data_IF_575696323910
#
_entry.id   IF_575696323910
#
_cell.length_a   1.000
_cell.length_b   1.000
_cell.length_c   1.000
_cell.angle_alpha   90.00
_cell.angle_beta   90.00
_cell.angle_gamma   90.00
#
_symmetry.space_group_name_H-M   'P 1'
#
loop_
_entity.id
_entity.type
_entity.pdbx_description
1 polymer ?
#
# COMPACT_ATOMS: atom_id res chain seq x y z
N UNK A 1 18.93 -8.06 -22.33
CA UNK A 1 18.70 -9.14 -21.13
C UNK A 1 17.76 -8.56 -20.35
N UNK A 2 16.61 -9.69 -20.82
CA UNK A 2 15.56 -9.36 -20.67
C UNK A 2 15.01 -9.57 -19.07
N UNK A 3 14.94 -8.34 -18.01
CA UNK A 3 14.87 -8.36 -16.78
C UNK A 3 13.65 -9.29 -16.68
N UNK A 4 13.57 -10.83 -16.18
CA UNK A 4 12.24 -11.27 -16.00
C UNK A 4 11.81 -11.10 -14.63
N UNK A 5 11.13 -9.90 -15.17
CA UNK A 5 10.17 -9.12 -14.38
C UNK A 5 9.01 -10.01 -13.66
N UNK A 6 9.16 -10.98 -12.62
CA UNK A 6 7.99 -10.90 -11.61
C UNK A 6 7.33 -10.08 -11.54
N UNK A 7 5.99 -10.62 -12.29
CA UNK A 7 5.01 -9.57 -11.78
C UNK A 7 4.44 -9.58 -10.25
N UNK A 8 4.74 -8.23 -9.96
CA UNK A 8 4.20 -8.53 -7.91
C UNK A 8 2.32 -9.47 -7.95
N UNK A 9 2.68 -10.48 -7.65
CA UNK A 9 1.41 -11.28 -7.26
C UNK A 9 1.23 -11.10 -5.53
N UNK A 10 -0.52 -11.84 -5.49
CA UNK A 10 -0.31 -12.19 -4.27
C UNK A 10 0.47 -12.76 -3.01
N UNK A 11 0.97 -13.81 -4.07
CA UNK A 11 2.18 -14.54 -3.14
C UNK A 11 3.25 -13.80 -2.66
N UNK A 12 3.87 -12.57 -3.83
CA UNK A 12 4.53 -11.29 -3.10
C UNK A 12 3.79 -10.71 -2.15
N UNK A 13 2.56 -10.34 -2.46
CA UNK A 13 2.22 -9.46 -0.98
C UNK A 13 1.87 -10.56 0.06
N UNK A 14 1.42 -11.49 0.08
CA UNK A 14 1.94 -12.42 0.82
C UNK A 14 3.16 -12.54 2.15
N UNK A 15 3.82 -12.80 1.17
CA UNK A 15 5.50 -13.05 1.21
C UNK A 15 6.05 -11.77 1.87
N UNK A 16 6.03 -10.30 1.75
CA UNK A 16 6.48 -9.27 1.98
C UNK A 16 5.51 -8.64 3.69
N UNK A 17 4.09 -9.28 3.53
CA UNK A 17 3.66 -9.24 4.61
C UNK A 17 4.31 -9.70 5.87
N UNK A 18 4.57 -8.53 6.86
CA UNK A 18 5.12 -8.98 7.97
C UNK A 18 4.52 -9.86 9.07
N UNK A 19 5.21 -10.76 10.09
CA UNK A 19 4.85 -11.83 11.26
C UNK A 19 4.04 -11.26 11.76
N UNK A 20 3.85 -10.05 12.20
CA UNK A 20 2.64 -9.30 12.88
C UNK A 20 2.46 -8.08 12.19
N UNK A 21 0.89 -7.64 11.90
CA UNK A 21 0.66 -6.45 11.38
C UNK A 21 -0.17 -5.69 12.41
N UNK A 22 -0.74 -4.42 12.02
CA UNK A 22 -1.47 -3.78 12.40
C UNK A 22 -3.01 -3.96 11.39
N UNK A 23 -3.87 -4.22 12.06
CA UNK A 23 -4.92 -4.30 11.51
C UNK A 23 -6.31 -4.23 11.95
N UNK A 24 -7.69 -4.17 11.30
CA UNK A 24 -8.81 -3.94 12.06
C UNK A 24 -9.99 -4.33 11.09
N UNK A 25 -11.24 -4.36 11.70
CA UNK A 25 -12.74 -4.76 10.28
C UNK A 25 -12.96 -3.17 10.27
N UNK A 26 -13.05 -2.94 11.85
CA UNK A 26 -14.04 -0.97 11.99
C UNK A 26 -12.92 -0.30 12.59
N UNK A 27 -12.90 0.77 12.46
CA UNK A 27 -11.97 1.40 13.29
C UNK A 27 -12.59 1.79 14.93
N UNK A 28 -13.68 1.34 14.65
CA UNK A 28 -14.25 2.15 16.12
C UNK A 28 -13.67 1.16 17.52
N UNK A 29 -13.77 -0.65 16.65
CA UNK A 29 -13.17 -1.41 17.66
C UNK A 29 -11.61 -0.77 17.93
N UNK A 30 -11.08 -0.21 17.06
CA UNK A 30 -9.48 -0.11 17.41
C UNK A 30 -9.11 -1.14 16.59
N UNK A 31 -7.49 -0.63 16.48
CA UNK A 31 -6.39 -1.13 15.51
C UNK A 31 -5.20 -2.01 16.58
N UNK A 32 -5.16 -3.27 15.93
CA UNK A 32 -4.52 -3.89 16.76
C UNK A 32 -3.40 -4.91 16.07
N UNK A 33 -2.23 -5.11 16.54
CA UNK A 33 -1.11 -5.89 15.77
C UNK A 33 -1.37 -7.43 16.31
N UNK A 34 -1.95 -7.92 15.21
CA UNK A 34 -2.05 -9.35 15.24
C UNK A 34 -1.09 -10.60 14.15
N UNK A 35 -0.95 -11.36 14.58
CA UNK A 35 -0.15 -12.64 14.30
C UNK A 35 -0.25 -12.25 12.13
N UNK A 36 0.23 -12.75 11.56
CA UNK A 36 -0.02 -12.43 10.02
C UNK A 36 -1.22 -13.48 9.33
N UNK A 37 -1.22 -14.45 9.77
CA UNK A 37 -2.53 -15.18 9.35
C UNK A 37 -3.92 -14.74 9.78
N UNK A 38 -4.01 -14.23 11.23
CA UNK A 38 -5.03 -13.04 11.60
C UNK A 38 -5.14 -11.98 10.95
N UNK A 39 -4.14 -11.36 10.49
CA UNK A 39 -4.03 -9.99 10.12
C UNK A 39 -4.73 -10.04 8.74
N UNK A 40 -4.35 -11.22 7.78
CA UNK A 40 -4.37 -11.39 6.27
C UNK A 40 -5.63 -11.22 6.21
N UNK A 41 -6.73 -11.88 7.13
CA UNK A 41 -8.31 -12.01 7.12
C UNK A 41 -8.90 -10.49 7.67
N UNK A 42 -8.65 -9.68 7.78
CA UNK A 42 -9.23 -8.45 7.87
C UNK A 42 -9.06 -7.37 6.56
N UNK A 43 -9.73 -6.76 7.08
CA UNK A 43 -10.21 -5.22 6.25
C UNK A 43 -9.51 -4.55 6.04
N UNK A 44 -8.96 -4.34 6.82
CA UNK A 44 -7.19 -3.23 6.89
C UNK A 44 -6.62 -3.74 7.14
N UNK A 45 -5.40 -3.55 7.13
CA UNK A 45 -3.98 -3.51 7.39
C UNK A 45 -3.00 -3.08 7.16
N UNK A 46 -1.97 -3.48 7.89
CA UNK A 46 -0.70 -2.62 7.63
C UNK A 46 0.35 -2.91 6.65
N UNK A 47 0.46 -2.53 5.70
CA UNK A 47 1.46 -3.25 4.81
C UNK A 47 2.77 -2.95 5.14
N UNK A 48 3.59 -1.45 5.23
CA UNK A 48 4.45 -0.84 6.18
C UNK A 48 4.46 -1.19 7.41
N UNK A 49 5.73 -1.50 8.16
CA UNK A 49 6.07 -1.60 9.80
C UNK A 49 6.96 -0.49 10.44
N UNK A 50 7.22 -0.49 11.75
CA UNK A 50 7.94 0.69 12.27
C UNK A 50 9.18 0.69 11.68
N UNK A 51 10.05 -0.29 10.91
CA UNK A 51 11.18 -0.41 10.52
C UNK A 51 11.71 -0.19 9.00
N UNK A 52 10.37 -0.92 8.19
CA UNK A 52 10.66 -0.61 6.84
C UNK A 52 9.35 -0.34 5.93
N UNK A 53 9.61 0.80 4.98
CA UNK A 53 8.67 0.52 4.23
C UNK A 53 8.81 0.35 2.91
N UNK A 54 7.88 -1.30 2.98
CA UNK A 54 7.78 -2.25 1.95
C UNK A 54 7.17 -1.59 0.49
N UNK A 55 6.47 -0.63 0.53
CA UNK A 55 5.72 0.14 -0.65
C UNK A 55 5.00 1.28 -0.28
N UNK A 56 4.80 2.16 -1.17
CA UNK A 56 3.81 3.51 -1.14
C UNK A 56 2.87 3.37 -1.64
N UNK A 57 1.80 3.62 -0.69
CA UNK A 57 0.27 3.62 -0.80
C UNK A 57 -0.04 4.95 -0.58
N UNK A 58 -0.89 4.92 -1.97
CA UNK A 58 -1.75 6.39 -2.09
C UNK A 58 -3.23 5.86 -1.99
N UNK A 59 -3.67 7.00 -1.30
CA UNK A 59 -5.30 6.79 -0.75
C UNK A 59 -5.93 8.19 -1.73
N UNK A 60 -6.87 7.98 -2.56
CA UNK A 60 -7.35 8.25 -3.89
C UNK A 60 -9.18 8.47 -3.59
N UNK A 61 -8.95 9.60 -2.54
CA UNK A 61 -10.96 9.98 -2.42
C UNK A 61 -11.43 10.82 -3.16
N UNK A 62 -11.55 10.18 -4.45
CA UNK A 62 -12.43 10.23 -5.56
C UNK A 62 -12.88 9.08 -6.33
N UNK A 63 -14.07 9.75 -7.19
CA UNK A 63 -14.87 8.52 -8.16
C UNK A 63 -13.80 7.73 -9.07
N UNK A 64 -12.91 8.55 -9.48
CA UNK A 64 -11.77 7.69 -10.62
C UNK A 64 -10.62 7.09 -9.66
N UNK A 65 -10.98 6.73 -8.60
CA UNK A 65 -9.41 6.32 -7.72
C UNK A 65 -8.91 5.31 -8.37
N UNK A 66 -9.84 4.54 -8.79
CA UNK A 66 -8.97 3.06 -9.76
C UNK A 66 -7.93 3.50 -10.70
N UNK A 67 -8.84 4.10 -11.79
CA UNK A 67 -7.87 4.89 -12.59
C UNK A 67 -6.79 5.89 -12.31
N UNK A 68 -6.86 6.78 -11.35
CA UNK A 68 -6.01 8.09 -11.62
C UNK A 68 -4.33 8.09 -12.02
N UNK A 69 -3.71 6.67 -11.89
CA UNK A 69 -2.34 6.32 -12.10
C UNK A 69 -2.60 6.72 -13.72
N UNK A 70 -3.57 6.07 -14.63
CA UNK A 70 -3.91 6.07 -15.87
C UNK A 70 -3.92 7.30 -16.11
N UNK A 71 -4.68 8.35 -15.89
CA UNK A 71 -5.60 9.46 -15.74
C UNK A 71 -3.87 10.91 -16.45
N UNK A 72 -3.32 10.48 -15.69
CA UNK A 72 -2.27 10.90 -15.16
C UNK A 72 -0.83 10.38 -15.60
N UNK A 73 -0.85 9.38 -16.25
CA UNK A 73 -0.13 8.97 -17.10
C UNK A 73 1.26 8.35 -16.15
N UNK A 74 0.50 8.06 -14.73
CA UNK A 74 1.96 7.51 -13.66
C UNK A 74 2.34 5.96 -14.48
N UNK A 75 2.78 5.31 -13.71
CA UNK A 75 3.10 4.15 -13.69
C UNK A 75 2.12 3.31 -13.36
N UNK A 76 1.63 2.21 -13.76
CA UNK A 76 0.61 0.82 -13.04
C UNK A 76 1.01 0.56 -11.28
N UNK A 77 0.26 0.76 -10.84
CA UNK A 77 0.32 0.28 -9.16
C UNK A 77 -0.02 -1.36 -9.26
N UNK A 78 1.02 -1.97 -8.24
CA UNK A 78 1.59 -3.41 -8.09
C UNK A 78 0.02 -4.26 -7.51
N UNK A 79 -0.96 -2.69 -6.76
CA UNK A 79 -2.38 -3.54 -6.68
C UNK A 79 -3.07 -2.47 -7.11
N UNK A 80 -4.48 -2.41 -7.21
CA UNK A 80 -5.39 -1.49 -7.04
C UNK A 80 -6.51 -2.10 -6.51
N UNK A 81 -6.77 -1.18 -5.19
CA UNK A 81 -7.95 -1.75 -4.14
C UNK A 81 -8.72 -0.77 -4.07
N UNK A 82 -10.20 -0.88 -4.97
CA UNK A 82 -10.87 0.05 -4.93
C UNK A 82 -12.43 -0.40 -4.32
N UNK A 83 -13.14 0.66 -3.47
CA UNK A 83 -13.99 0.65 -3.03
C UNK A 83 -15.13 1.04 -4.07
N UNK A 84 -15.87 -0.15 -4.31
CA UNK A 84 -17.37 -0.25 -5.43
C UNK A 84 -18.13 0.45 -5.03
N UNK A 85 -18.44 1.00 -3.92
CA UNK A 85 -19.64 1.79 -3.56
C UNK A 85 -19.10 3.38 -4.08
N UNK A 86 -18.47 3.79 -3.86
CA UNK A 86 -17.56 5.56 -3.91
C UNK A 86 -16.60 5.39 -5.18
N UNK A 87 -15.51 4.48 -5.63
CA UNK A 87 -15.13 4.76 -6.56
C UNK A 87 -13.10 4.85 -5.84
N UNK A 88 -13.54 5.48 -4.43
CA UNK A 88 -12.17 5.30 -3.61
C UNK A 88 -10.81 4.59 -4.15
N UNK A 89 -10.04 4.38 -3.60
CA UNK A 89 -9.34 3.75 -4.15
C UNK A 89 -7.94 3.68 -3.35
N UNK A 90 -6.71 2.75 -2.72
CA UNK A 90 -5.76 2.64 -2.39
C UNK A 90 -4.90 2.03 -3.74
N UNK A 91 -4.33 3.15 -4.24
CA UNK A 91 -3.17 2.57 -5.29
C UNK A 91 -1.44 2.06 -4.27
N UNK A 92 -1.20 1.17 -4.38
CA UNK A 92 -0.02 0.34 -4.04
C UNK A 92 0.95 0.11 -4.89
N UNK A 93 1.87 0.60 -4.85
CA UNK A 93 3.61 0.51 -5.52
C UNK A 93 4.34 -0.17 -4.71
N UNK A 94 3.95 -1.73 -4.63
CA UNK A 94 5.33 -2.28 -3.94
C UNK A 94 6.70 -2.34 -4.13
N UNK A 95 7.83 -2.02 -3.29
CA UNK A 95 9.05 -2.05 -3.61
C UNK A 95 9.87 -3.55 -3.46
N UNK A 96 10.67 -3.83 -4.76
CA UNK A 96 11.43 -5.00 -5.03
C UNK A 96 12.25 -4.86 -3.82
N UNK A 97 12.58 -4.02 -2.64
CA UNK A 97 13.38 -4.23 -1.64
C UNK A 97 13.04 -3.43 -0.85
N UNK A 98 12.67 -3.45 0.29
CA UNK A 98 12.36 -2.57 1.49
C UNK A 98 13.13 -1.61 1.91
N UNK A 99 12.45 -0.09 2.38
CA UNK A 99 13.52 0.86 2.33
C UNK A 99 13.98 0.82 3.82
N UNK A 100 14.84 0.44 5.02
CA UNK A 100 14.59 0.68 6.04
C UNK A 100 14.61 2.06 6.25
N UNK A 101 13.69 2.51 7.71
CA UNK A 101 13.22 3.84 8.08
C UNK A 101 13.85 3.79 9.89
N UNK A 102 14.43 3.09 10.18
CA UNK A 102 14.77 2.89 11.73
C UNK A 102 16.21 3.80 12.00
N UNK A 103 16.57 4.18 13.01
CA UNK A 103 17.99 4.79 13.26
C UNK A 103 19.33 4.30 12.14
N UNK A 104 19.39 3.42 12.24
CA UNK A 104 20.35 2.62 11.12
C UNK A 104 20.20 2.70 9.61
N UNK A 105 19.05 3.33 9.25
CA UNK A 105 18.73 3.69 7.68
C UNK A 105 20.04 4.23 6.97
N UNK A 106 20.24 3.91 5.74
CA UNK A 106 20.74 5.19 4.71
C UNK A 106 20.08 6.42 4.79
N UNK A 107 20.39 7.14 4.74
CA UNK A 107 19.83 8.57 4.36
C UNK A 107 19.70 8.47 2.91
N UNK A 108 20.82 8.03 2.43
CA UNK A 108 20.48 8.16 0.74
C UNK A 108 18.79 7.57 0.39
N UNK A 109 18.66 6.31 0.73
CA UNK A 109 17.13 5.51 0.30
C UNK A 109 16.41 6.38 0.88
N UNK A 110 16.41 6.60 2.41
CA UNK A 110 15.43 7.25 3.00
C UNK A 110 14.49 8.36 2.32
N UNK A 111 15.74 9.41 2.21
CA UNK A 111 15.39 10.73 1.05
C UNK A 111 14.88 10.69 -0.19
N UNK A 112 15.32 9.28 -1.33
CA UNK A 112 15.08 9.38 -2.37
C UNK A 112 13.51 8.67 -2.09
N UNK A 113 13.16 7.59 -1.03
CA UNK A 113 11.78 7.47 -1.31
C UNK A 113 11.06 8.14 -0.31
N UNK A 114 11.11 9.37 0.24
CA UNK A 114 10.65 10.48 0.41
C UNK A 114 10.37 11.20 -0.70
N UNK A 115 11.17 11.42 -1.19
CA UNK A 115 10.75 12.41 -2.57
C UNK A 115 9.89 11.37 -3.78
N UNK A 116 9.85 10.34 -3.91
CA UNK A 116 9.39 9.66 -4.68
C UNK A 116 7.80 9.82 -4.17
N UNK A 117 7.64 9.51 -2.62
CA UNK A 117 6.61 9.60 -2.26
C UNK A 117 5.84 10.80 -2.30
N UNK A 118 6.22 11.82 -2.18
CA UNK A 118 5.68 13.39 -2.15
C UNK A 118 5.75 13.76 -3.65
N UNK A 119 6.45 12.98 -4.44
CA UNK A 119 6.17 13.76 -6.22
C UNK A 119 4.87 12.91 -6.76
N UNK A 120 4.30 11.34 -5.88
CA UNK A 120 3.13 10.55 -6.41
C UNK A 120 2.45 11.11 -5.83
N UNK A 121 2.31 11.69 -4.45
CA UNK A 121 1.23 12.10 -3.98
C UNK A 121 0.78 13.18 -4.38
N UNK A 122 1.75 14.34 -5.33
CA UNK A 122 1.52 15.09 -6.17
C UNK A 122 0.77 14.79 -7.43
N UNK A 123 1.40 14.04 -7.95
CA UNK A 123 0.38 13.58 -9.67
C UNK A 123 0.04 12.93 -9.45
N UNK A 124 -0.41 11.97 -8.68
CA UNK A 124 -2.06 11.20 -7.86
C UNK A 124 -3.09 12.20 -7.32
N UNK A 125 -2.75 13.90 -7.09
CA UNK A 125 -3.56 14.37 -6.52
C UNK A 125 -4.14 13.64 -4.89
N UNK A 126 -3.53 12.80 -4.57
CA UNK A 126 -3.84 11.92 -3.34
C UNK A 126 -3.61 12.47 -2.12
N UNK A 127 -4.50 11.77 -1.14
CA UNK A 127 -4.69 12.68 0.46
C UNK A 127 -3.67 12.54 0.58
N UNK A 128 -3.13 14.01 1.25
CA UNK A 128 -1.63 14.59 1.83
C UNK A 128 -1.67 14.09 3.36
N UNK A 129 -3.58 13.86 3.68
CA UNK A 129 -3.10 13.66 5.63
C UNK A 129 -3.12 11.80 5.37
N UNK A 130 -3.08 11.27 4.08
CA UNK A 130 -2.59 9.89 4.83
C UNK A 130 -2.13 9.53 5.44
N UNK A 131 -1.83 8.65 6.21
CA UNK A 131 -0.58 8.69 7.14
C UNK A 131 0.28 7.06 6.87
N UNK A 132 0.04 6.51 6.16
CA UNK A 132 0.11 5.11 5.53
C UNK A 132 0.32 4.09 6.48
N UNK A 133 -0.21 4.29 7.52
CA UNK A 133 -0.67 3.13 8.96
C UNK A 133 -1.11 1.80 8.18
N UNK A 134 -2.71 2.08 7.49
CA UNK A 134 -3.23 0.92 7.93
C UNK A 134 -3.80 1.36 5.91
N UNK A 135 -3.89 0.29 5.16
CA UNK A 135 -4.73 0.08 3.53
C UNK A 135 -5.52 -1.09 3.62
N UNK A 136 -6.22 -0.97 2.73
CA UNK A 136 -7.38 -1.98 2.31
C UNK A 136 -6.45 -2.75 1.90
N UNK A 137 -7.02 -4.10 2.49
CA UNK A 137 -6.45 -5.32 2.25
C UNK A 137 -7.17 -5.96 1.03
N UNK A 138 -5.88 -6.12 0.12
CA UNK A 138 -6.24 -6.85 -1.26
C UNK A 138 -6.63 -7.86 -1.06
N UNK A 139 -6.50 -8.66 -0.14
CA UNK A 139 -6.96 -10.19 -0.26
C UNK A 139 -8.40 -10.21 0.44
N UNK A 140 -9.09 -8.65 0.86
CA UNK A 140 -10.18 -9.13 1.69
C UNK A 140 -11.46 -8.50 0.07
N UNK A 141 -11.46 -9.42 -0.82
CA UNK A 141 -11.95 -8.77 -2.28
C UNK A 141 -13.35 -9.12 -1.96
N UNK A 142 -14.11 -9.52 -1.08
CA UNK A 142 -15.86 -9.71 -0.37
C UNK A 142 -16.54 -8.02 -0.40
N UNK A 143 -15.02 -7.02 0.26
CA UNK A 143 -15.37 -5.79 0.31
C UNK A 143 -14.64 -5.33 -0.36
N UNK A 144 -13.54 -5.18 -1.18
CA UNK A 144 -12.96 -4.67 -2.26
C UNK A 144 -13.02 -5.17 -3.48
N UNK A 145 -12.68 -4.32 -4.45
CA UNK A 145 -12.29 -5.07 -6.00
C UNK A 145 -10.86 -4.41 -5.70
N UNK A 146 -10.20 -5.88 -6.36
CA UNK A 146 -8.68 -5.33 -6.08
C UNK A 146 -8.37 -6.32 -7.60
N UNK A 147 -7.09 -5.42 -8.22
CA UNK A 147 -6.60 -5.76 -9.78
C UNK A 147 -5.57 -5.49 -9.56
#
# INVERSE_FOLDING_TARGET
MLFNDKIYNMENYNSQTQKYALCCDDFNDGVYRSPKERALSKKQIGFNNISFVNGFVFDIDHDNGAIAWDLVGSAKPNTIIQNTKNGHAHLLYALKSPVLKTYSARIKPLKMASIVQCGFTERLNADRSYSDILMKNPLHTHEWRTT
#
